data_IF_397207295507
#
_entry.id   IF_397207295507
#
_cell.length_a   1.000
_cell.length_b   1.000
_cell.length_c   1.000
_cell.angle_alpha   90.00
_cell.angle_beta   90.00
_cell.angle_gamma   90.00
#
_symmetry.space_group_name_H-M   'P 1'
#
loop_
_entity.id
_entity.type
_entity.pdbx_description
1 polymer ?
#
# COMPACT_ATOMS: atom_id res chain seq x y z
N UNK A 1 -6.05 -2.62 20.94
CA UNK A 1 -5.25 -2.62 19.52
C UNK A 1 -4.05 -3.51 19.15
N UNK A 2 -3.99 -4.24 18.32
CA UNK A 2 -2.47 -4.32 17.75
C UNK A 2 -1.77 -3.54 17.81
N UNK A 3 -0.61 -4.23 18.37
CA UNK A 3 0.34 -3.39 17.68
C UNK A 3 1.17 -3.32 16.33
N UNK A 4 2.21 -2.46 16.07
CA UNK A 4 2.68 -2.63 14.60
C UNK A 4 3.53 -3.79 14.69
N UNK A 5 4.25 -4.32 15.44
CA UNK A 5 4.97 -5.50 15.26
C UNK A 5 4.11 -6.88 14.67
N UNK A 6 3.10 -6.64 15.46
CA UNK A 6 2.03 -7.71 14.73
C UNK A 6 1.28 -7.59 13.47
N UNK A 7 1.39 -6.15 13.31
CA UNK A 7 1.07 -5.92 11.70
C UNK A 7 2.07 -6.51 11.16
N UNK A 8 3.06 -6.09 11.23
CA UNK A 8 4.50 -7.05 10.36
C UNK A 8 4.02 -8.53 10.29
N UNK A 9 4.35 -9.15 11.31
CA UNK A 9 3.97 -10.58 11.36
C UNK A 9 2.87 -10.98 10.92
N UNK A 10 1.79 -10.66 10.51
CA UNK A 10 0.81 -10.44 9.42
C UNK A 10 1.07 -10.37 7.96
N UNK A 11 1.21 -9.49 7.81
CA UNK A 11 1.95 -9.01 6.76
C UNK A 11 3.12 -10.28 6.28
N UNK A 12 4.19 -10.60 6.36
CA UNK A 12 5.10 -11.13 6.34
C UNK A 12 4.57 -12.98 5.76
N UNK A 13 3.85 -13.15 6.90
CA UNK A 13 3.18 -14.51 6.63
C UNK A 13 1.99 -14.21 5.45
N UNK A 14 1.64 -13.10 5.21
CA UNK A 14 0.39 -13.32 3.98
C UNK A 14 1.14 -13.35 2.56
N UNK A 15 2.25 -12.65 2.80
CA UNK A 15 2.97 -12.17 1.29
C UNK A 15 4.37 -13.36 1.24
N UNK A 16 4.62 -14.46 2.16
CA UNK A 16 5.18 -15.44 1.90
C UNK A 16 5.66 -15.93 0.53
N UNK A 17 6.35 -15.98 -0.42
CA UNK A 17 6.42 -16.92 -1.41
C UNK A 17 6.44 -16.11 -2.23
N UNK A 18 6.10 -14.63 -2.29
CA UNK A 18 5.80 -13.65 -3.44
C UNK A 18 6.66 -13.22 -3.83
N UNK A 19 7.03 -12.74 -5.01
CA UNK A 19 8.33 -11.91 -5.48
C UNK A 19 7.60 -10.71 -5.81
N UNK A 20 8.87 -9.33 -5.74
CA UNK A 20 7.81 -8.31 -6.85
C UNK A 20 8.93 -8.32 -8.17
N UNK A 21 8.79 -7.64 -9.08
CA UNK A 21 9.36 -7.25 -10.51
C UNK A 21 10.99 -7.22 -10.47
N UNK A 22 11.21 -7.10 -9.64
CA UNK A 22 12.70 -7.02 -9.53
C UNK A 22 13.39 -8.49 -9.04
N UNK A 23 12.42 -9.15 -8.46
CA UNK A 23 12.95 -10.81 -8.04
C UNK A 23 13.08 -10.60 -6.87
N UNK A 24 12.63 -9.71 -6.00
CA UNK A 24 12.90 -9.85 -4.76
C UNK A 24 11.47 -10.37 -3.47
N UNK A 25 11.95 -10.62 -2.37
CA UNK A 25 10.72 -11.26 -1.70
C UNK A 25 10.09 -9.98 -1.35
N UNK A 26 8.31 -9.83 -1.55
CA UNK A 26 7.00 -9.02 -2.04
C UNK A 26 7.42 -7.94 -0.62
N UNK A 27 7.36 -8.78 0.50
CA UNK A 27 7.38 -8.01 1.79
C UNK A 27 8.23 -6.76 2.06
N UNK A 28 9.14 -6.56 0.94
CA UNK A 28 10.39 -5.64 0.83
C UNK A 28 9.35 -4.02 0.51
N UNK A 29 8.67 -4.71 -0.06
CA UNK A 29 7.70 -3.03 -0.54
C UNK A 29 6.92 -2.47 0.68
N UNK A 30 6.13 -3.18 1.30
CA UNK A 30 5.09 -3.05 2.51
C UNK A 30 5.85 -2.50 3.48
N UNK A 31 7.23 -3.17 3.70
CA UNK A 31 8.38 -2.55 4.89
C UNK A 31 8.96 -1.25 4.11
N UNK A 32 9.23 -0.72 3.14
CA UNK A 32 10.27 0.35 2.29
C UNK A 32 8.85 1.61 2.40
N UNK A 33 7.62 1.49 2.67
CA UNK A 33 6.35 2.06 2.70
C UNK A 33 6.11 2.29 3.99
N UNK A 34 6.46 1.73 4.93
CA UNK A 34 6.18 1.68 6.40
C UNK A 34 7.19 2.86 7.10
N UNK A 35 8.46 2.47 6.25
CA UNK A 35 9.58 3.50 6.98
C UNK A 35 9.54 4.37 6.43
N UNK A 36 8.86 4.86 5.34
CA UNK A 36 8.32 6.39 4.83
C UNK A 36 7.56 7.12 5.85
N UNK A 37 6.66 6.50 6.19
CA UNK A 37 5.27 7.05 6.89
C UNK A 37 5.60 7.50 8.43
N UNK A 38 5.32 8.31 8.97
CA UNK A 38 5.28 8.99 10.11
C UNK A 38 4.91 8.46 11.82
N UNK A 39 3.43 8.23 11.75
CA UNK A 39 2.62 7.71 12.92
C UNK A 39 2.50 6.49 12.72
N UNK A 40 2.35 6.05 14.25
CA UNK A 40 2.28 4.04 14.62
C UNK A 40 1.42 3.54 13.36
N UNK A 41 0.03 4.55 13.53
CA UNK A 41 -1.44 4.14 12.61
C UNK A 41 -0.73 4.25 11.24
N UNK A 42 -0.12 5.22 10.45
CA UNK A 42 0.29 5.56 9.33
C UNK A 42 0.98 3.94 8.72
N UNK A 43 1.69 3.69 9.35
CA UNK A 43 2.88 2.41 9.60
C UNK A 43 2.14 1.15 9.40
N UNK A 44 1.07 0.83 10.34
CA UNK A 44 0.01 -0.33 10.56
C UNK A 44 -0.51 -0.45 9.40
N UNK A 45 -0.75 0.53 8.97
CA UNK A 45 -1.56 0.77 7.29
C UNK A 45 -1.29 0.29 6.30
N UNK A 46 0.51 1.17 6.38
CA UNK A 46 1.43 1.17 5.29
C UNK A 46 1.80 -0.74 5.06
N UNK A 47 2.07 -1.30 6.11
CA UNK A 47 3.12 -2.49 6.34
C UNK A 47 1.73 -3.53 5.57
N UNK A 48 0.08 -3.41 6.09
CA UNK A 48 -0.75 -3.83 5.87
C UNK A 48 -1.39 -3.78 4.17
N UNK A 49 -1.20 -2.76 3.58
CA UNK A 49 -1.91 -2.03 2.45
C UNK A 49 -1.93 -2.64 1.44
N UNK A 50 -1.17 -3.78 1.29
CA UNK A 50 -1.24 -4.40 0.11
C UNK A 50 -2.11 -6.29 0.70
N UNK A 51 -2.12 -6.40 1.67
CA UNK A 51 -2.61 -7.75 2.06
C UNK A 51 -3.72 -8.22 1.43
N UNK A 52 -4.94 -7.23 1.67
CA UNK A 52 -6.27 -7.81 1.47
C UNK A 52 -6.51 -7.70 -0.41
N UNK A 53 -6.13 -6.94 -0.83
CA UNK A 53 -5.72 -7.14 -2.11
C UNK A 53 -5.27 -7.92 -3.06
N UNK A 54 -4.16 -8.41 -2.66
CA UNK A 54 -2.98 -9.19 -2.83
C UNK A 54 -2.68 -10.54 -2.23
N UNK A 55 -3.49 -10.89 -1.37
CA UNK A 55 -3.32 -12.45 -0.78
C UNK A 55 -4.85 -12.96 -0.34
N UNK A 56 -4.54 -13.75 0.60
CA UNK A 56 -5.96 -14.12 1.62
C UNK A 56 -6.69 -13.57 2.86
N UNK A 57 -6.04 -12.31 2.84
CA UNK A 57 -6.13 -11.75 4.63
C UNK A 57 -7.48 -11.05 4.30
N UNK A 58 -8.38 -10.99 4.88
CA UNK A 58 -10.19 -10.57 5.03
C UNK A 58 -9.80 -8.91 5.44
N UNK A 59 -10.59 -8.44 5.64
CA UNK A 59 -11.01 -7.18 6.73
C UNK A 59 -11.46 -7.86 7.81
N UNK A 60 -12.56 -8.96 7.46
CA UNK A 60 -12.58 -9.77 8.76
C UNK A 60 -11.86 -10.11 9.74
N UNK A 61 -10.74 -10.75 9.09
CA UNK A 61 -9.43 -11.47 9.91
C UNK A 61 -9.03 -10.06 10.95
N UNK A 62 -8.82 -9.27 10.01
CA UNK A 62 -8.67 -7.53 10.85
C UNK A 62 -8.62 -7.63 11.64
N UNK A 63 -10.25 -7.42 11.65
CA UNK A 63 -11.28 -7.30 12.59
C UNK A 63 -10.90 -7.62 13.53
N UNK A 64 -10.62 -9.14 13.53
CA UNK A 64 -10.82 -10.27 14.10
C UNK A 64 -9.79 -10.03 15.51
N UNK A 65 -8.26 -9.63 14.75
CA UNK A 65 -7.44 -9.47 15.29
C UNK A 65 -7.13 -8.24 16.24
N UNK A 66 -8.19 -7.49 15.84
CA UNK A 66 -8.43 -6.42 17.11
C UNK A 66 -8.06 -5.10 16.53
N UNK A 67 -8.12 -5.09 15.23
CA UNK A 67 -7.60 -3.99 14.51
C UNK A 67 -8.90 -2.80 14.83
N UNK A 68 -8.62 -1.74 14.77
CA UNK A 68 -9.47 -0.77 15.39
C UNK A 68 -9.83 0.15 13.92
N UNK A 69 -11.38 0.75 14.23
CA UNK A 69 -12.46 0.68 12.88
C UNK A 69 -11.34 1.97 12.13
N UNK A 70 -10.46 3.01 12.58
CA UNK A 70 -9.73 4.01 12.42
C UNK A 70 -8.52 3.26 11.22
N UNK A 71 -8.23 1.88 11.61
CA UNK A 71 -7.37 1.24 10.94
C UNK A 71 -7.87 0.71 9.39
N UNK A 72 -8.88 0.30 10.03
CA UNK A 72 -9.85 -0.96 8.59
C UNK A 72 -10.16 -0.15 7.67
N UNK A 73 -10.72 1.27 8.37
CA UNK A 73 -11.26 2.43 7.08
C UNK A 73 -10.24 2.64 6.65
N UNK A 74 -9.05 3.26 7.06
CA UNK A 74 -7.58 3.30 6.50
C UNK A 74 -7.32 2.64 5.31
N UNK A 75 -7.10 0.91 5.57
CA UNK A 75 -6.94 0.21 5.17
C UNK A 75 -7.97 -0.25 3.58
N UNK A 76 -9.12 0.05 4.11
CA UNK A 76 -10.09 0.06 2.88
C UNK A 76 -9.69 1.70 1.79
N UNK A 77 -9.87 2.50 2.31
CA UNK A 77 -9.01 3.47 1.36
C UNK A 77 -8.06 3.61 0.62
N UNK A 78 -6.75 2.29 0.74
CA UNK A 78 -5.86 2.19 0.04
C UNK A 78 -5.79 1.09 -0.74
N UNK A 79 -7.16 0.15 -0.61
CA UNK A 79 -7.33 -0.95 -1.25
C UNK A 79 -8.80 -0.73 -2.55
N UNK A 80 -7.56 -1.02 -3.47
CA UNK A 80 -8.84 -1.32 -4.97
C UNK A 80 -9.93 -2.22 -5.02
N UNK A 81 -10.67 -1.44 -5.26
CA UNK A 81 -12.07 -2.41 -5.72
C UNK A 81 -12.03 -3.01 -7.07
N UNK A 82 -13.03 -4.21 -7.39
CA UNK A 82 -13.17 -4.66 -8.56
C UNK A 82 -13.92 -3.20 -9.60
N UNK A 83 -13.33 -3.15 -11.16
CA UNK A 83 -13.37 -2.37 -11.69
C UNK A 83 -13.43 -0.68 -11.25
N UNK A 84 -12.68 -0.83 -10.27
CA UNK A 84 -11.88 1.20 -10.55
C UNK A 84 -10.80 1.04 -11.16
N UNK A 85 -10.78 2.29 -11.62
CA UNK A 85 -9.68 3.00 -12.62
C UNK A 85 -8.52 3.33 -10.80
N UNK A 86 -7.41 3.66 -11.41
CA UNK A 86 -6.26 4.10 -10.85
C UNK A 86 -6.66 5.36 -10.10
N UNK A 87 -7.50 6.42 -10.55
CA UNK A 87 -7.98 7.80 -10.32
C UNK A 87 -9.27 7.41 -9.50
N UNK A 88 -9.89 6.34 -9.75
CA UNK A 88 -11.00 6.10 -8.60
C UNK A 88 -10.37 5.50 -7.53
N UNK A 89 -9.51 4.62 -6.98
CA UNK A 89 -8.57 4.30 -6.22
C UNK A 89 -8.01 5.36 -5.13
N UNK A 90 -7.38 6.66 -6.07
CA UNK A 90 -6.88 7.35 -5.20
C UNK A 90 -8.07 8.44 -4.95
N UNK A 91 -9.38 8.62 -5.51
CA UNK A 91 -9.91 9.57 -4.69
C UNK A 91 -10.67 9.01 -2.93
N UNK A 92 -10.34 7.83 -3.35
CA UNK A 92 -11.07 7.36 -1.72
C UNK A 92 -9.67 7.36 -0.94
N UNK A 93 -8.26 7.26 -1.46
CA UNK A 93 -7.48 7.49 -0.46
C UNK A 93 -7.33 8.78 -0.32
N UNK A 94 -7.44 9.54 -1.43
CA UNK A 94 -7.21 11.46 -0.64
C UNK A 94 -8.27 11.68 0.40
N UNK A 95 -9.33 11.16 0.36
CA UNK A 95 -10.52 11.55 1.33
C UNK A 95 -9.98 10.70 2.46
N UNK A 96 -9.02 9.90 2.71
CA UNK A 96 -9.07 9.46 4.61
C UNK A 96 -7.37 9.57 4.87
N UNK A 97 -7.51 10.61 5.95
CA UNK A 97 -6.16 11.23 5.91
C UNK A 97 -4.92 10.27 6.48
N UNK A 98 -5.04 9.01 6.67
CA UNK A 98 -4.36 8.25 6.64
C UNK A 98 -3.97 7.44 5.34
N UNK A 99 -4.38 6.89 4.96
CA UNK A 99 -4.97 6.40 3.43
C UNK A 99 -4.32 7.20 2.89
N UNK A 100 -3.73 8.57 2.68
CA UNK A 100 -3.77 10.01 1.71
C UNK A 100 -2.13 9.39 1.89
N UNK A 101 -1.65 9.32 3.59
CA UNK A 101 -0.22 9.51 3.79
C UNK A 101 0.72 7.86 3.08
N UNK A 102 0.07 7.28 3.60
CA UNK A 102 0.11 5.73 3.54
C UNK A 102 0.21 5.54 1.31
N UNK A 103 -0.76 5.92 0.53
CA UNK A 103 -0.85 5.98 -0.75
C UNK A 103 0.23 7.11 -1.34
N UNK A 104 0.76 7.87 -1.07
CA UNK A 104 2.09 8.76 -1.13
C UNK A 104 3.27 8.13 -1.31
N UNK A 105 3.65 7.72 0.05
CA UNK A 105 4.88 6.58 0.42
C UNK A 105 4.62 5.28 -0.79
N UNK A 106 3.52 4.74 -0.91
CA UNK A 106 3.00 3.64 -1.54
C UNK A 106 3.70 4.35 -2.99
N UNK A 107 3.44 5.23 -3.58
CA UNK A 107 3.98 5.37 -4.88
C UNK A 107 4.93 6.00 -4.76
N UNK A 108 5.71 7.00 -3.98
CA UNK A 108 6.89 6.84 -4.10
C UNK A 108 7.96 5.96 -4.19
N UNK A 109 7.94 4.71 -3.30
CA UNK A 109 8.34 3.59 -3.82
C UNK A 109 8.26 3.08 -5.19
N UNK A 110 6.56 2.70 -5.79
CA UNK A 110 6.65 2.10 -6.95
C UNK A 110 6.87 3.22 -8.22
N UNK A 111 7.53 4.53 -7.85
CA UNK A 111 7.59 5.10 -8.48
C UNK A 111 9.77 5.08 -8.68
N UNK A 112 10.08 4.26 -8.16
CA UNK A 112 11.83 4.21 -7.99
C UNK A 112 11.57 3.35 -9.44
N UNK A 113 12.03 3.66 -10.76
CA UNK A 113 12.65 3.06 -11.47
C UNK A 113 13.69 2.22 -11.41
N UNK A 114 14.92 2.56 -10.81
CA UNK A 114 16.02 1.83 -10.43
C UNK A 114 16.01 0.78 -9.60
N UNK A 115 14.80 0.43 -9.28
CA UNK A 115 14.70 -1.46 -8.75
C UNK A 115 14.45 -2.20 -10.02
N UNK A 116 14.08 -1.73 -11.49
CA UNK A 116 14.31 -2.70 -11.86
C UNK A 116 15.36 -2.26 -13.38
N UNK A 117 15.72 -3.64 -13.65
CA UNK A 117 17.54 -3.81 -13.81
C UNK A 117 17.04 -3.47 -15.26
N UNK A 118 16.06 -3.40 -16.30
CA UNK A 118 15.83 -3.53 -17.54
C UNK A 118 14.72 -2.93 -17.56
N UNK A 119 13.98 -1.46 -17.74
CA UNK A 119 13.04 -1.06 -17.65
C UNK A 119 12.04 -0.89 -18.74
N UNK A 120 10.76 -1.58 -19.17
CA UNK A 120 10.34 -2.04 -20.60
C UNK A 120 9.45 -0.70 -20.81
N UNK A 121 8.55 -0.29 -21.63
CA UNK A 121 7.94 0.76 -22.13
C UNK A 121 6.74 0.73 -21.27
N UNK A 122 6.53 -0.52 -20.51
CA UNK A 122 4.73 -0.56 -19.74
C UNK A 122 5.34 0.00 -17.95
N UNK A 123 6.88 -0.26 -17.63
CA UNK A 123 7.72 0.20 -16.69
C UNK A 123 7.34 2.27 -16.76
N UNK A 124 7.67 2.69 -18.00
CA UNK A 124 7.70 4.02 -18.14
C UNK A 124 6.42 4.42 -18.32
N UNK A 125 5.38 3.93 -18.94
CA UNK A 125 4.14 4.62 -18.84
C UNK A 125 3.36 4.46 -17.48
N UNK A 126 3.63 3.36 -16.84
CA UNK A 126 3.42 3.36 -15.62
C UNK A 126 3.33 4.31 -14.65
N UNK A 127 4.77 4.53 -14.83
CA UNK A 127 5.16 5.71 -13.84
C UNK A 127 4.69 7.61 -14.06
N UNK A 128 4.27 7.37 -15.92
CA UNK A 128 3.18 8.37 -16.15
C UNK A 128 2.05 8.25 -15.00
N UNK A 129 1.91 7.28 -14.86
CA UNK A 129 0.13 6.81 -14.06
C UNK A 129 0.68 7.61 -13.09
N UNK A 130 1.04 7.44 -12.31
CA UNK A 130 1.89 7.22 -11.23
C UNK A 130 2.50 8.69 -10.46
N UNK A 131 2.72 9.39 -11.38
CA UNK A 131 2.97 10.90 -11.26
C UNK A 131 1.95 11.58 -11.42
N UNK A 132 0.67 11.23 -12.13
CA UNK A 132 -0.58 11.80 -12.21
C UNK A 132 -1.40 11.61 -10.62
N UNK A 133 -1.68 10.32 -10.36
CA UNK A 133 -2.03 10.32 -8.83
C UNK A 133 -1.45 10.80 -8.36
N UNK A 134 -0.03 10.96 -8.19
CA UNK A 134 0.89 11.99 -6.96
C UNK A 134 0.32 13.59 -6.98
N UNK A 135 -0.11 14.21 -8.22
CA UNK A 135 0.15 15.45 -8.19
C UNK A 135 -1.91 15.58 -7.68
N UNK A 136 -2.61 14.64 -7.91
CA UNK A 136 -3.63 14.71 -7.54
C UNK A 136 -3.90 14.23 -6.05
N UNK A 137 -3.46 13.46 -5.77
CA UNK A 137 -3.32 13.79 -4.08
C UNK A 137 -2.69 14.95 -2.80
N UNK A 138 -1.71 15.02 -3.79
CA UNK A 138 -1.12 16.68 -3.20
C UNK A 138 -1.58 18.01 -3.41
N UNK A 139 -3.15 17.76 -4.48
CA UNK A 139 -3.84 18.91 -4.83
C UNK A 139 -4.95 19.15 -3.36
N UNK A 140 -5.23 20.74 -3.51
CA UNK A 140 -6.13 20.83 -2.69
C UNK A 140 -7.43 19.93 -2.75
#
# INVERSE_FOLDING_TARGET
>A
MPTLDRAIKIAAAAHIGQKDKSGQPYILHPLRVMFTVQTEEEKIVAVLHDTVEDTEVTFEELKTNGFSDVIIEALRSVTKNPGETRMDAARRAKANPIGRQVKLADLKDNMNIDRIAEPTQKDWDRLKEYHQVKTFLLSD
#
